data_IF_878396837448
#
_entry.id   IF_878396837448
#
_cell.length_a   1.000
_cell.length_b   1.000
_cell.length_c   1.000
_cell.angle_alpha   90.00
_cell.angle_beta   90.00
_cell.angle_gamma   90.00
#
_symmetry.space_group_name_H-M   'P 1'
#
loop_
_entity.id
_entity.type
_entity.pdbx_description
1 polymer ?
#
# COMPACT_ATOMS: atom_id res chain seq x y z
N UNK A 1 4.61 4.27 -34.27
CA UNK A 1 4.78 4.19 -33.00
C UNK A 1 6.37 3.52 -32.73
N UNK A 2 6.53 4.54 -31.41
CA UNK A 2 7.69 4.63 -31.10
C UNK A 2 8.15 4.11 -30.80
N UNK A 3 9.69 2.89 -30.65
CA UNK A 3 9.73 1.86 -29.68
C UNK A 3 10.34 1.88 -28.65
N UNK A 4 9.53 0.72 -27.93
CA UNK A 4 9.92 0.52 -26.32
C UNK A 4 11.62 1.36 -25.77
N UNK A 5 12.49 0.45 -26.62
CA UNK A 5 14.02 1.13 -26.40
C UNK A 5 14.36 2.74 -26.38
N UNK A 6 13.55 3.40 -27.10
CA UNK A 6 13.63 4.82 -27.59
C UNK A 6 13.48 5.46 -25.60
N UNK A 7 12.46 4.65 -25.38
CA UNK A 7 11.72 5.48 -23.70
C UNK A 7 12.68 4.48 -22.74
N UNK A 8 13.29 4.21 -23.07
CA UNK A 8 14.21 3.55 -21.70
C UNK A 8 15.75 4.24 -21.77
N UNK A 9 16.45 4.54 -22.75
CA UNK A 9 17.38 5.46 -23.74
C UNK A 9 17.29 6.62 -22.62
N UNK A 10 16.09 7.54 -22.61
CA UNK A 10 16.16 8.93 -22.32
C UNK A 10 16.37 9.14 -21.04
N UNK A 11 15.69 7.78 -20.18
CA UNK A 11 15.11 7.93 -19.04
C UNK A 11 16.37 8.08 -17.44
N UNK A 12 18.04 7.90 -17.85
CA UNK A 12 17.97 6.76 -16.43
C UNK A 12 19.63 8.35 -15.83
N UNK A 13 19.18 9.47 -16.51
CA UNK A 13 20.30 10.25 -15.19
C UNK A 13 19.11 11.29 -14.73
N UNK A 14 20.17 11.47 -13.09
CA UNK A 14 19.42 12.66 -12.37
C UNK A 14 18.10 13.26 -11.83
N UNK A 15 18.01 14.06 -10.89
CA UNK A 15 16.49 13.43 -10.22
C UNK A 15 15.85 14.44 -10.30
N UNK A 16 16.40 16.39 -10.55
CA UNK A 16 15.52 17.29 -10.40
C UNK A 16 15.37 17.86 -12.10
N UNK A 17 16.26 17.70 -12.69
CA UNK A 17 16.73 17.99 -14.46
C UNK A 17 16.08 16.62 -15.28
N UNK A 18 15.28 15.42 -14.52
CA UNK A 18 14.70 14.54 -14.92
C UNK A 18 12.88 14.89 -15.24
N UNK A 19 12.52 15.61 -13.96
CA UNK A 19 11.00 15.72 -14.17
C UNK A 19 10.67 16.62 -14.95
N UNK A 20 11.48 17.90 -15.40
CA UNK A 20 11.03 18.77 -16.76
C UNK A 20 11.29 17.94 -17.62
N UNK A 21 12.24 17.08 -18.13
CA UNK A 21 12.46 17.07 -19.09
C UNK A 21 11.40 15.47 -19.34
N UNK A 22 10.80 14.81 -18.49
CA UNK A 22 9.91 13.68 -18.54
C UNK A 22 8.48 14.70 -19.61
N UNK A 23 8.11 15.45 -18.74
CA UNK A 23 7.02 16.51 -18.85
C UNK A 23 7.00 16.99 -20.12
N UNK A 24 8.26 17.62 -21.05
CA UNK A 24 8.76 18.47 -21.74
C UNK A 24 8.89 17.08 -23.13
N UNK A 25 9.09 15.60 -22.50
CA UNK A 25 8.94 14.91 -24.21
C UNK A 25 7.54 14.15 -23.51
N UNK A 26 6.85 14.22 -22.75
CA UNK A 26 5.28 14.00 -23.13
C UNK A 26 4.47 15.19 -23.37
N UNK A 27 4.71 15.96 -23.23
CA UNK A 27 4.06 17.35 -24.14
C UNK A 27 4.21 17.55 -25.08
N UNK A 28 5.69 16.49 -26.19
CA UNK A 28 5.43 16.76 -27.52
C UNK A 28 4.96 15.51 -27.98
N UNK A 29 4.80 13.87 -27.42
CA UNK A 29 4.37 13.27 -27.32
C UNK A 29 3.29 12.47 -27.25
N UNK A 30 2.32 12.57 -26.73
CA UNK A 30 1.35 12.29 -25.48
C UNK A 30 0.46 11.59 -26.37
N UNK A 31 -0.30 11.91 -27.45
CA UNK A 31 -0.98 11.72 -28.37
C UNK A 31 -0.67 10.28 -29.09
N UNK A 32 1.13 9.72 -28.99
CA UNK A 32 1.18 8.32 -29.57
C UNK A 32 1.72 7.33 -28.42
N UNK A 33 1.39 7.97 -26.98
CA UNK A 33 2.05 7.56 -25.82
C UNK A 33 0.67 5.89 -26.10
N UNK A 34 1.11 4.61 -25.72
CA UNK A 34 0.32 3.40 -25.16
C UNK A 34 0.75 3.81 -23.85
N UNK A 35 -0.72 2.48 -22.59
CA UNK A 35 -0.74 2.68 -21.93
C UNK A 35 0.54 2.45 -20.78
N UNK A 36 1.41 1.88 -21.55
CA UNK A 36 2.97 1.02 -21.07
C UNK A 36 3.81 2.16 -21.13
N UNK A 37 4.24 3.21 -22.07
CA UNK A 37 4.64 4.55 -22.09
C UNK A 37 3.93 5.44 -21.01
N UNK A 38 2.91 5.77 -20.71
CA UNK A 38 1.85 6.65 -20.15
C UNK A 38 2.81 6.67 -18.73
N UNK A 39 2.13 4.92 -18.22
CA UNK A 39 2.14 4.66 -16.87
C UNK A 39 3.49 4.82 -16.33
N UNK A 40 4.68 4.45 -17.09
CA UNK A 40 6.17 4.54 -17.15
C UNK A 40 6.51 5.93 -16.83
N UNK A 41 5.98 6.91 -17.45
CA UNK A 41 6.01 8.28 -17.88
C UNK A 41 5.72 8.90 -16.26
N UNK A 42 4.46 8.54 -15.74
CA UNK A 42 3.75 9.17 -14.88
C UNK A 42 4.39 8.34 -13.02
N UNK A 43 4.99 6.88 -13.68
CA UNK A 43 5.61 6.47 -12.52
C UNK A 43 7.17 7.14 -12.07
N UNK A 44 7.40 7.88 -13.25
CA UNK A 44 9.06 8.22 -13.09
C UNK A 44 8.55 9.36 -12.22
N UNK A 45 7.77 10.32 -12.96
CA UNK A 45 7.40 11.77 -11.72
C UNK A 45 6.99 11.15 -10.76
N UNK A 46 5.94 10.38 -10.25
CA UNK A 46 6.35 9.70 -8.92
C UNK A 46 7.12 9.81 -7.88
N UNK A 47 8.08 8.78 -8.68
CA UNK A 47 9.43 8.28 -8.15
C UNK A 47 10.27 9.42 -7.92
N UNK A 48 10.90 10.38 -8.77
CA UNK A 48 11.35 11.46 -8.70
C UNK A 48 10.73 12.71 -7.26
N UNK A 49 8.97 12.19 -6.71
CA UNK A 49 9.15 13.11 -5.81
C UNK A 49 8.50 12.89 -4.65
N UNK A 50 9.08 11.39 -4.19
CA UNK A 50 8.30 10.35 -3.20
C UNK A 50 8.58 11.32 -2.29
N UNK A 51 10.53 12.01 -2.07
CA UNK A 51 10.87 12.27 -1.02
C UNK A 51 10.83 14.15 -1.00
N UNK A 52 9.98 14.73 -2.07
CA UNK A 52 9.75 16.03 -2.31
C UNK A 52 8.73 16.47 -2.01
N UNK A 53 7.86 16.93 -1.00
CA UNK A 53 6.86 17.80 -1.26
C UNK A 53 6.61 18.74 -2.47
N UNK A 54 7.79 19.79 -2.45
CA UNK A 54 7.59 20.77 -2.97
C UNK A 54 7.78 20.16 -4.43
N UNK A 55 8.08 19.53 -5.19
CA UNK A 55 8.30 18.35 -6.44
C UNK A 55 6.89 18.18 -6.64
N UNK A 56 6.62 17.64 -5.66
CA UNK A 56 5.15 17.18 -5.51
C UNK A 56 4.14 17.89 -6.35
N UNK A 57 3.78 18.76 -5.57
CA UNK A 57 3.54 20.09 -5.57
C UNK A 57 3.22 20.27 -7.40
N UNK A 58 4.69 20.77 -7.56
CA UNK A 58 4.76 21.46 -8.88
C UNK A 58 4.52 20.71 -10.31
N UNK A 59 4.70 19.43 -9.97
CA UNK A 59 4.62 18.15 -10.93
C UNK A 59 2.53 18.37 -11.20
N UNK A 60 2.04 18.23 -9.85
CA UNK A 60 0.28 17.91 -9.66
C UNK A 60 -0.07 19.47 -10.54
N UNK A 61 0.49 20.11 -10.57
CA UNK A 61 -0.33 21.82 -11.24
C UNK A 61 -0.09 22.18 -12.29
N UNK A 62 1.37 20.80 -12.97
CA UNK A 62 1.91 20.97 -14.29
C UNK A 62 0.81 20.45 -15.76
N UNK A 63 0.41 21.46 -16.48
CA UNK A 63 -0.77 21.39 -17.09
C UNK A 63 -0.57 19.52 -17.82
N UNK A 64 0.29 19.74 -18.65
CA UNK A 64 0.78 18.26 -19.01
C UNK A 64 0.90 17.47 -18.03
N UNK A 65 1.06 17.27 -17.26
CA UNK A 65 0.69 15.95 -15.87
C UNK A 65 -0.52 16.05 -16.06
N UNK A 66 -1.50 16.78 -15.43
CA UNK A 66 -3.17 16.68 -15.96
C UNK A 66 -3.61 16.02 -17.11
N UNK A 67 -3.17 16.75 -18.13
CA UNK A 67 -3.39 15.87 -19.39
C UNK A 67 -2.98 14.48 -19.36
N UNK A 68 -1.94 14.55 -19.35
CA UNK A 68 -1.00 13.17 -19.16
C UNK A 68 -2.31 12.13 -18.11
N UNK A 69 -2.59 12.54 -17.29
CA UNK A 69 -3.60 11.86 -16.07
C UNK A 69 -4.84 11.43 -16.63
N UNK A 70 -5.73 12.13 -17.33
CA UNK A 70 -6.86 12.80 -18.34
C UNK A 70 -6.87 11.70 -19.42
N UNK A 71 -5.89 11.40 -20.21
CA UNK A 71 -5.63 9.88 -21.08
C UNK A 71 -5.06 9.05 -20.32
N UNK A 72 -4.78 9.20 -19.58
CA UNK A 72 -4.61 7.87 -18.39
C UNK A 72 -5.82 7.37 -17.89
N UNK A 73 -7.00 8.13 -17.41
CA UNK A 73 -8.32 8.18 -17.44
C UNK A 73 -8.88 7.49 -17.76
N UNK A 74 -8.79 7.80 -19.44
CA UNK A 74 -9.53 7.72 -20.83
C UNK A 74 -9.27 6.26 -20.93
N UNK A 75 -7.94 5.85 -21.26
CA UNK A 75 -7.22 4.66 -21.24
C UNK A 75 -7.67 3.49 -20.16
N UNK A 76 -7.90 4.00 -19.31
CA UNK A 76 -8.27 2.82 -18.01
C UNK A 76 -10.25 2.64 -18.20
N UNK A 77 -11.18 3.73 -18.78
CA UNK A 77 -12.10 3.16 -18.79
C UNK A 77 -12.35 2.28 -20.28
N UNK A 78 -11.65 2.85 -21.32
CA UNK A 78 -11.50 1.75 -22.42
C UNK A 78 -10.80 0.40 -22.14
N UNK A 79 -10.02 0.22 -21.27
CA UNK A 79 -10.03 -1.05 -21.04
C UNK A 79 -11.05 -2.37 -20.04
N UNK A 80 -11.62 -1.01 -19.48
CA UNK A 80 -13.34 -1.39 -19.04
C UNK A 80 -14.20 -2.28 -19.60
N UNK A 81 -13.84 -1.22 -20.92
CA UNK A 81 -15.18 -1.72 -22.31
C UNK A 81 -14.38 -2.56 -23.52
N UNK A 82 -13.10 -3.37 -23.04
CA UNK A 82 -12.74 -4.43 -23.34
C UNK A 82 -12.29 -3.68 -25.00
N UNK A 83 -11.94 -2.37 -25.15
CA UNK A 83 -11.43 -1.64 -26.66
C UNK A 83 -10.55 -2.09 -26.71
N UNK A 84 -9.65 -2.04 -28.28
CA UNK A 84 -8.44 -2.21 -28.12
C UNK A 84 -7.75 -0.30 -27.83
N UNK A 85 -6.01 -1.03 -27.84
CA UNK A 85 -5.20 0.21 -27.61
C UNK A 85 -5.56 1.37 -26.02
N UNK A 86 -6.54 0.13 -24.80
CA UNK A 86 -6.56 0.44 -23.77
C UNK A 86 -5.25 0.09 -22.58
N UNK A 87 -5.82 0.67 -21.71
CA UNK A 87 -4.38 0.29 -20.65
C UNK A 87 -4.67 -1.21 -20.12
N UNK A 88 -3.25 -1.77 -20.03
CA UNK A 88 -3.31 -3.17 -19.17
C UNK A 88 -3.17 -2.83 -17.34
N UNK A 89 -4.38 -3.94 -17.34
CA UNK A 89 -4.30 -3.81 -15.07
C UNK A 89 -2.68 -3.33 -14.91
N UNK A 90 -1.65 -3.93 -15.38
CA UNK A 90 -0.63 -3.62 -14.60
C UNK A 90 0.12 -2.40 -14.54
N UNK A 91 -0.42 -1.71 -15.62
CA UNK A 91 -0.26 0.09 -16.13
C UNK A 91 -0.78 0.33 -15.01
N UNK A 92 -2.58 0.14 -15.03
CA UNK A 92 -3.43 0.89 -14.37
C UNK A 92 -2.70 0.74 -12.88
N UNK A 93 -2.18 -0.27 -12.14
CA UNK A 93 -1.99 -0.11 -10.75
C UNK A 93 -0.40 0.76 -10.68
N UNK A 94 0.10 0.70 -11.62
CA UNK A 94 1.52 1.81 -11.73
C UNK A 94 1.04 2.90 -11.34
N UNK A 95 0.08 3.48 -12.23
CA UNK A 95 -0.62 4.90 -12.00
C UNK A 95 -1.42 5.08 -10.29
N UNK A 96 -2.37 3.83 -10.24
CA UNK A 96 -2.65 4.64 -8.87
C UNK A 96 -1.54 4.74 -7.84
N UNK A 97 -0.73 3.21 -7.53
CA UNK A 97 0.48 3.69 -6.92
C UNK A 97 0.87 5.21 -7.05
N UNK A 98 1.20 5.44 -8.43
CA UNK A 98 2.09 7.25 -8.46
C UNK A 98 1.25 8.21 -8.16
N UNK A 99 -0.33 8.11 -8.47
CA UNK A 99 -1.20 8.89 -7.58
C UNK A 99 -1.53 8.90 -6.03
N UNK A 100 -0.77 8.02 -5.97
CA UNK A 100 -0.84 7.70 -4.12
C UNK A 100 0.25 8.78 -3.48
N UNK A 101 1.22 8.13 -4.14
CA UNK A 101 2.90 8.97 -3.83
C UNK A 101 2.93 10.58 -3.88
N UNK A 102 2.16 10.88 -5.13
CA UNK A 102 1.99 12.39 -5.59
C UNK A 102 1.06 12.81 -4.54
N UNK A 103 0.23 12.58 -4.17
CA UNK A 103 -1.31 12.55 -3.30
C UNK A 103 -2.12 13.55 -4.08
N UNK A 104 -2.37 12.68 -5.34
CA UNK A 104 -2.52 13.45 -6.49
C UNK A 104 -4.05 11.78 -6.73
N UNK A 105 -5.36 12.38 -6.30
CA UNK A 105 -6.47 11.18 -6.57
C UNK A 105 -7.67 11.46 -6.98
N UNK A 106 -8.41 11.12 -8.07
CA UNK A 106 -9.39 11.62 -9.16
C UNK A 106 -10.49 10.21 -8.95
N UNK A 107 -11.68 10.68 -8.58
CA UNK A 107 -12.54 9.69 -8.37
C UNK A 107 -12.66 8.90 -9.77
N UNK A 108 -13.08 9.12 -10.70
CA UNK A 108 -13.09 8.42 -11.68
C UNK A 108 -11.60 7.82 -12.46
N UNK A 109 -11.00 8.19 -12.34
CA UNK A 109 -9.38 7.01 -12.19
C UNK A 109 -9.70 5.89 -11.17
N UNK A 110 -9.80 5.86 -10.14
CA UNK A 110 -9.74 4.99 -9.14
C UNK A 110 -10.92 4.18 -9.25
N UNK A 111 -12.37 4.73 -9.30
CA UNK A 111 -13.22 4.09 -10.02
C UNK A 111 -13.18 2.91 -10.92
N UNK A 112 -12.46 3.28 -11.88
CA UNK A 112 -11.95 2.55 -13.41
C UNK A 112 -11.04 1.54 -12.65
N UNK A 113 -10.24 1.92 -11.65
CA UNK A 113 -9.08 1.04 -11.80
C UNK A 113 -9.42 0.21 -10.47
N UNK A 114 -10.19 0.04 -9.57
CA UNK A 114 -11.24 -0.76 -9.08
C UNK A 114 -11.69 -1.97 -9.28
N UNK A 115 -12.12 -1.74 -10.64
CA UNK A 115 -12.57 -3.09 -11.15
C UNK A 115 -11.44 -4.19 -11.87
N UNK A 116 -10.30 -3.34 -12.32
CA UNK A 116 -9.68 -4.63 -13.33
C UNK A 116 -8.63 -4.93 -12.61
N UNK A 117 -8.62 -5.42 -11.41
CA UNK A 117 -7.56 -6.23 -10.21
C UNK A 117 -7.14 -7.24 -11.01
N UNK A 118 -5.92 -7.49 -11.50
CA UNK A 118 -5.38 -8.18 -11.96
C UNK A 118 -3.86 -9.29 -10.61
N UNK A 119 -4.24 -10.45 -10.32
CA UNK A 119 -3.69 -10.84 -9.51
C UNK A 119 -2.26 -10.63 -8.51
N UNK A 120 -0.92 -10.39 -9.75
CA UNK A 120 0.15 -9.61 -9.08
C UNK A 120 0.17 -8.78 -8.56
N UNK A 121 -0.47 -7.53 -8.68
CA UNK A 121 0.02 -6.46 -8.15
C UNK A 121 -0.89 -5.87 -7.02
N UNK A 122 -2.30 -6.47 -6.44
CA UNK A 122 -3.82 -6.79 -5.80
C UNK A 122 -3.10 -5.50 -4.52
N UNK A 123 -1.63 -6.06 -4.23
CA UNK A 123 -1.16 -5.22 -2.88
C UNK A 123 -1.02 -3.63 -3.26
N UNK A 124 -0.44 -3.51 -4.27
CA UNK A 124 -0.11 -2.11 -4.38
C UNK A 124 -1.20 -1.19 -4.35
N UNK A 125 -2.44 -1.89 -5.54
CA UNK A 125 -3.31 -1.40 -5.72
C UNK A 125 -4.08 -1.02 -4.07
N UNK A 126 -4.43 -2.11 -3.43
CA UNK A 126 -4.80 -1.74 -1.86
C UNK A 126 -4.08 -0.97 -1.28
N UNK A 127 -2.48 -0.86 -1.10
CA UNK A 127 -2.28 0.65 -0.96
C UNK A 127 -2.68 1.29 -0.52
N UNK A 128 -2.49 1.90 -2.66
CA UNK A 128 -2.89 2.89 -3.10
C UNK A 128 -4.37 3.87 -2.41
N UNK A 129 -5.41 2.81 -2.43
CA UNK A 129 -6.84 3.18 -1.65
C UNK A 129 -6.81 3.19 -0.79
N UNK A 130 -5.98 2.60 0.52
CA UNK A 130 -5.73 2.90 1.73
C UNK A 130 -4.89 4.18 2.05
N UNK A 131 -3.86 4.46 1.10
CA UNK A 131 -3.03 6.37 0.71
C UNK A 131 -4.91 7.05 0.65
N UNK A 132 -5.49 6.59 -0.32
CA UNK A 132 -6.51 7.71 -0.56
C UNK A 132 -7.69 7.98 0.35
N UNK A 133 -8.26 6.56 1.49
CA UNK A 133 -9.07 6.68 2.76
C UNK A 133 -8.38 7.52 3.74
N UNK A 134 -6.66 7.60 3.90
CA UNK A 134 -6.24 8.44 5.01
C UNK A 134 -6.05 10.00 4.76
N UNK A 135 -5.23 10.14 2.96
CA UNK A 135 -5.95 11.62 2.75
C UNK A 135 -6.91 11.97 2.27
N UNK A 136 -7.62 12.02 1.78
CA UNK A 136 -9.26 12.27 0.99
C UNK A 136 -10.33 11.67 1.71
N UNK A 137 -10.73 11.35 2.65
CA UNK A 137 -12.05 10.74 3.64
C UNK A 137 -13.02 10.91 2.73
N UNK A 138 -13.28 12.02 2.55
CA UNK A 138 -14.41 12.26 1.76
C UNK A 138 -14.59 11.72 0.63
N UNK A 139 -13.61 11.93 -0.77
CA UNK A 139 -13.69 11.43 -1.26
C UNK A 139 -13.52 9.33 -1.54
N UNK A 140 -13.25 8.84 -0.28
CA UNK A 140 -13.07 7.77 0.00
C UNK A 140 -14.82 7.47 -0.03
N UNK A 141 -15.07 8.04 0.98
CA UNK A 141 -16.59 7.77 1.11
C UNK A 141 -17.90 7.92 -0.07
N UNK A 142 -17.31 8.28 -0.69
CA UNK A 142 -17.88 8.58 -2.28
C UNK A 142 -17.38 7.47 -3.10
N UNK A 143 -16.28 6.72 -2.67
CA UNK A 143 -16.08 5.84 -3.74
C UNK A 143 -15.81 4.56 -2.99
N UNK A 144 -16.84 4.30 -1.82
CA UNK A 144 -17.10 3.23 -0.91
C UNK A 144 -17.69 1.76 -1.19
N UNK A 145 -18.08 1.98 -2.25
CA UNK A 145 -18.46 0.72 -3.12
C UNK A 145 -17.51 -0.16 -4.10
N UNK A 146 -16.91 0.87 -4.64
CA UNK A 146 -15.56 0.77 -5.16
C UNK A 146 -14.23 0.33 -4.34
N UNK A 147 -13.81 0.66 -3.39
CA UNK A 147 -13.27 0.14 -2.42
C UNK A 147 -14.13 -1.29 -2.40
N UNK A 148 -14.85 -1.50 -1.73
CA UNK A 148 -15.58 -2.82 -1.32
C UNK A 148 -15.48 -3.80 -2.26
N UNK A 149 -16.08 -3.52 -3.31
CA UNK A 149 -15.17 -4.25 -4.74
C UNK A 149 -14.39 -4.38 -4.80
N UNK A 150 -13.24 -3.97 -4.75
CA UNK A 150 -11.73 -3.70 -4.67
C UNK A 150 -11.41 -4.92 -3.50
N UNK A 151 -11.44 -4.88 -2.28
CA UNK A 151 -11.14 -5.68 -1.13
C UNK A 151 -11.84 -7.21 -0.83
N UNK A 152 -12.69 -7.54 -2.08
CA UNK A 152 -13.60 -8.67 -2.12
C UNK A 152 -12.89 -9.13 -3.24
N UNK A 153 -12.59 -8.76 -4.27
CA UNK A 153 -11.49 -9.19 -5.64
C UNK A 153 -10.68 -9.35 -4.74
N UNK A 154 -9.92 -8.70 -4.17
CA UNK A 154 -8.22 -8.98 -3.54
C UNK A 154 -8.54 -10.00 -2.81
N UNK A 155 -9.35 -10.10 -1.42
CA UNK A 155 -9.50 -11.43 -0.71
C UNK A 155 -9.66 -12.71 -1.19
N UNK A 156 -10.75 -12.66 -2.23
CA UNK A 156 -10.94 -13.79 -3.16
C UNK A 156 -9.70 -14.42 -4.12
N UNK A 157 -8.42 -13.67 -4.66
CA UNK A 157 -6.76 -13.69 -4.82
C UNK A 157 -6.27 -14.72 -3.82
N UNK A 158 -6.06 -13.68 -2.40
CA UNK A 158 -5.62 -14.06 -1.46
C UNK A 158 -5.69 -15.86 -0.73
N UNK A 159 -7.25 -15.87 -0.72
CA UNK A 159 -8.03 -16.89 -0.54
C UNK A 159 -7.59 -17.82 -0.98
N UNK A 160 -7.67 -17.77 -2.69
CA UNK A 160 -7.39 -19.04 -3.63
C UNK A 160 -5.40 -19.87 -3.39
N UNK A 161 -4.73 -18.57 -2.89
CA UNK A 161 -3.20 -19.35 -3.52
C UNK A 161 -3.36 -20.12 -1.88
N UNK A 162 -2.21 -21.35 -2.73
CA UNK A 162 -1.70 -22.43 -1.07
C UNK A 162 -1.59 -21.32 -0.07
N UNK A 163 -1.54 -22.10 1.18
CA UNK A 163 -0.30 -22.10 2.54
C UNK A 163 0.79 -21.42 1.82
N UNK A 164 1.36 -19.83 2.53
CA UNK A 164 2.91 -19.88 2.47
C UNK A 164 3.35 -19.13 0.40
N UNK A 165 2.16 -19.14 0.04
CA UNK A 165 2.15 -18.63 -1.82
C UNK A 165 2.29 -16.95 -1.51
N UNK A 166 2.56 -16.08 -0.42
CA UNK A 166 2.69 -14.70 -0.53
C UNK A 166 4.28 -14.67 0.80
N UNK A 167 4.76 -13.82 0.09
CA UNK A 167 5.60 -13.06 0.87
C UNK A 167 5.40 -12.45 1.96
N UNK A 168 5.96 -12.57 3.40
CA UNK A 168 5.85 -11.53 4.46
C UNK A 168 5.59 -10.08 3.95
N UNK A 169 6.21 -9.78 3.19
CA UNK A 169 6.35 -7.78 3.21
C UNK A 169 4.75 -7.54 2.57
N UNK A 170 4.12 -8.67 1.50
CA UNK A 170 3.15 -9.02 1.06
C UNK A 170 1.75 -8.99 1.71
N UNK A 171 1.97 -9.90 2.84
CA UNK A 171 0.76 -10.32 3.87
C UNK A 171 0.85 -8.70 4.88
N UNK A 172 1.87 -8.09 5.27
CA UNK A 172 1.79 -7.03 6.07
C UNK A 172 1.29 -5.93 5.13
N UNK A 173 1.95 -5.86 4.10
CA UNK A 173 1.25 -4.77 3.01
C UNK A 173 -0.26 -4.87 2.87
N UNK A 174 -0.53 -5.93 3.23
CA UNK A 174 -1.94 -5.98 2.69
C UNK A 174 -2.46 -5.83 4.27
N UNK A 175 -2.32 -6.32 5.47
CA UNK A 175 -2.72 -6.18 6.49
C UNK A 175 -3.15 -4.59 6.85
N UNK A 176 -1.60 -3.59 6.77
CA UNK A 176 -1.20 -2.46 7.22
C UNK A 176 -2.45 -1.56 6.42
N UNK A 177 -3.19 -1.95 4.88
CA UNK A 177 -3.72 -1.29 4.06
C UNK A 177 -5.44 -1.65 4.17
N UNK A 178 -5.90 -2.74 4.88
CA UNK A 178 -6.85 -2.95 5.09
C UNK A 178 -7.13 -2.39 6.06
N UNK A 179 -6.52 -2.11 7.62
CA UNK A 179 -6.79 -1.18 8.35
C UNK A 179 -7.26 0.12 7.88
N UNK A 180 -6.40 0.66 7.23
CA UNK A 180 -7.03 2.64 6.34
C UNK A 180 -8.14 2.51 5.96
N UNK A 181 -9.46 0.84 5.65
CA UNK A 181 -9.95 1.42 4.78
C UNK A 181 -11.34 0.77 5.26
N UNK A 182 -12.46 1.65 5.28
CA UNK A 182 -14.20 1.47 5.83
C UNK A 182 -14.32 0.00 5.72
N UNK A 183 -13.91 -1.20 6.27
CA UNK A 183 -14.43 -1.96 6.84
C UNK A 183 -15.56 -2.07 7.56
N UNK A 184 -16.80 -2.50 6.32
CA UNK A 184 -18.36 -2.59 6.89
C UNK A 184 -18.57 -4.25 7.15
N UNK A 185 -17.66 -4.96 6.02
CA UNK A 185 -18.45 -6.36 5.92
C UNK A 185 -17.38 -7.48 6.27
N UNK A 186 -18.47 -8.20 6.57
CA UNK A 186 -17.65 -9.84 6.89
C UNK A 186 -17.20 -10.35 6.04
N UNK A 187 -16.80 -9.95 4.61
CA UNK A 187 -15.77 -10.42 4.03
C UNK A 187 -14.01 -10.23 4.42
N UNK A 188 -13.93 -8.56 4.51
CA UNK A 188 -12.90 -8.00 4.92
C UNK A 188 -12.66 -8.38 5.90
N UNK A 189 -13.25 -8.66 7.11
CA UNK A 189 -12.99 -9.20 8.84
C UNK A 189 -12.44 -10.62 8.61
N UNK A 190 -13.05 -11.70 7.78
CA UNK A 190 -12.44 -12.80 7.81
C UNK A 190 -10.69 -13.04 6.64
N UNK A 191 -10.71 -11.58 5.91
CA UNK A 191 -9.60 -11.50 4.72
C UNK A 191 -8.59 -11.11 5.91
N UNK A 192 -8.91 -10.27 6.71
CA UNK A 192 -7.92 -9.98 8.03
C UNK A 192 -7.20 -10.61 8.90
N UNK A 193 -8.30 -11.59 9.31
CA UNK A 193 -8.51 -12.78 10.27
C UNK A 193 -6.77 -13.73 9.81
N UNK A 194 -7.45 -13.82 8.50
CA UNK A 194 -6.36 -15.17 7.69
C UNK A 194 -5.31 -14.77 7.49
N UNK A 195 -5.20 -13.35 6.60
CA UNK A 195 -3.50 -12.79 7.06
C UNK A 195 -2.84 -12.41 8.19
N UNK A 196 -3.50 -12.14 9.44
CA UNK A 196 -2.92 -12.26 10.85
C UNK A 196 -3.05 -13.89 11.15
N UNK A 197 -3.86 -14.64 11.31
CA UNK A 197 -3.33 -16.38 11.48
C UNK A 197 -2.07 -16.39 10.71
N UNK A 198 -1.85 -16.30 8.95
CA UNK A 198 -0.46 -16.89 8.20
C UNK A 198 0.13 -16.02 8.89
N UNK A 199 0.46 -14.67 9.43
CA UNK A 199 1.83 -13.90 9.54
C UNK A 199 1.77 -14.58 11.24
N UNK A 200 0.71 -15.49 11.63
CA UNK A 200 1.52 -16.12 12.87
C UNK A 200 2.05 -17.30 12.93
N UNK A 201 1.22 -17.92 12.09
CA UNK A 201 2.13 -19.23 11.75
C UNK A 201 3.58 -18.69 11.58
N UNK A 202 3.86 -17.69 10.69
CA UNK A 202 5.48 -17.45 10.00
C UNK A 202 5.84 -16.54 11.21
N UNK A 203 5.45 -16.69 12.17
CA UNK A 203 6.47 -15.27 13.23
C UNK A 203 7.42 -15.57 13.33
N UNK A 204 8.77 -16.59 13.08
CA UNK A 204 9.92 -16.11 12.51
C UNK A 204 10.60 -16.04 11.89
N UNK A 205 9.62 -15.63 10.36
CA UNK A 205 10.29 -15.12 9.46
C UNK A 205 9.54 -13.42 9.59
N UNK A 206 8.32 -13.26 10.26
CA UNK A 206 8.05 -12.35 10.21
C UNK A 206 9.32 -11.14 11.02
N UNK A 207 10.09 -11.97 12.40
CA UNK A 207 10.56 -11.36 13.46
C UNK A 207 11.78 -10.93 12.46
N UNK A 208 12.33 -11.44 11.01
CA UNK A 208 13.22 -11.01 10.66
C UNK A 208 13.17 -10.11 9.51
N UNK A 209 11.97 -9.33 10.05
CA UNK A 209 11.10 -8.34 8.65
C UNK A 209 10.93 -7.39 9.75
N UNK A 210 10.77 -6.16 8.89
CA UNK A 210 10.46 -4.90 10.24
C UNK A 210 8.74 -5.16 10.39
N UNK A 211 8.93 -5.21 11.78
CA UNK A 211 7.70 -5.44 12.65
C UNK A 211 6.88 -4.04 12.61
N UNK A 212 7.36 -2.84 12.70
CA UNK A 212 6.59 -1.50 13.26
C UNK A 212 5.59 -1.39 11.98
N UNK A 213 5.08 -1.79 11.18
CA UNK A 213 4.22 -2.05 10.41
C UNK A 213 2.85 -2.86 11.14
N UNK A 214 3.44 -4.13 11.37
CA UNK A 214 2.11 -4.69 11.50
C UNK A 214 1.74 -4.39 13.16
N UNK A 215 2.74 -3.78 14.05
CA UNK A 215 2.53 -3.33 15.32
C UNK A 215 1.26 -1.80 14.92
N UNK A 216 1.82 -1.36 14.39
CA UNK A 216 0.73 -0.11 13.91
C UNK A 216 -0.51 -0.68 13.37
N UNK A 217 -0.62 -1.38 12.56
CA UNK A 217 -1.94 -2.27 11.98
C UNK A 217 -2.69 -2.49 13.10
N UNK A 218 -2.17 -3.42 13.95
CA UNK A 218 -3.24 -3.90 15.18
C UNK A 218 -3.53 -3.36 16.32
N UNK A 219 -2.57 -1.99 16.42
CA UNK A 219 -2.92 -0.32 17.12
C UNK A 219 -4.61 0.10 16.68
N UNK A 220 -4.12 0.62 14.86
CA UNK A 220 -5.31 0.82 14.29
C UNK A 220 -6.51 0.13 14.42
N UNK A 221 -6.21 -1.26 14.67
CA UNK A 221 -7.72 -2.15 14.88
C UNK A 221 -8.37 -1.83 15.83
N UNK A 222 -7.18 -1.37 17.19
CA UNK A 222 -7.94 -2.07 18.57
C UNK A 222 -8.29 0.03 18.64
N UNK A 223 -8.10 0.46 18.20
CA UNK A 223 -8.49 1.49 18.49
C UNK A 223 -9.52 2.44 17.52
N UNK A 224 -9.53 1.78 16.10
CA UNK A 224 -10.83 2.54 15.06
C UNK A 224 -11.66 0.94 14.79
N UNK A 225 -11.23 -0.35 14.93
CA UNK A 225 -12.30 -1.11 14.28
C UNK A 225 -12.82 -2.23 15.15
N UNK A 226 -12.85 -2.00 16.83
CA UNK A 226 -12.70 -2.18 18.06
C UNK A 226 -13.58 -3.48 17.76
N UNK A 227 -14.15 -3.86 16.93
CA UNK A 227 -15.23 -5.21 16.76
C UNK A 227 -14.77 -6.38 15.94
N UNK A 228 -13.58 -5.69 15.14
CA UNK A 228 -12.56 -6.48 13.91
C UNK A 228 -11.99 -6.78 14.87
N UNK A 229 -11.17 -6.28 16.03
CA UNK A 229 -10.08 -6.45 16.96
C UNK A 229 -10.67 -7.56 17.99
N UNK A 230 -11.69 -7.28 18.53
CA UNK A 230 -11.99 -8.69 19.47
C UNK A 230 -11.95 -9.90 18.73
N UNK A 231 -12.73 -9.60 17.33
CA UNK A 231 -12.97 -10.41 16.69
C UNK A 231 -12.11 -11.76 16.59
N UNK A 232 -10.52 -10.75 15.78
CA UNK A 232 -9.23 -11.37 15.30
C UNK A 232 -8.91 -11.97 16.80
N UNK A 233 -8.91 -11.45 18.06
CA UNK A 233 -8.28 -11.27 18.78
C UNK A 233 -8.86 -13.20 19.45
N UNK A 234 -10.09 -13.16 19.39
CA UNK A 234 -10.95 -14.60 19.79
C UNK A 234 -10.53 -15.73 19.01
N UNK A 235 -10.70 -15.57 17.24
CA UNK A 235 -10.09 -16.57 16.48
C UNK A 235 -8.48 -16.97 16.69
N UNK A 236 -7.64 -15.78 17.23
CA UNK A 236 -6.32 -16.21 17.25
C UNK A 236 -5.85 -16.89 19.01
N UNK A 237 -6.97 -16.30 19.91
CA UNK A 237 -6.77 -17.11 21.20
C UNK A 237 -7.16 -18.63 21.33
N UNK A 238 -8.18 -18.81 20.68
CA UNK A 238 -8.64 -20.08 20.12
C UNK A 238 -8.03 -21.22 19.96
N UNK A 239 -7.15 -20.57 18.77
CA UNK A 239 -6.33 -21.31 18.12
C UNK A 239 -4.48 -21.43 18.50
N UNK A 240 -4.34 -20.23 18.76
CA UNK A 240 -3.00 -19.64 19.99
C UNK A 240 -3.33 -19.48 20.95
N UNK A 241 -3.40 -20.41 21.83
CA UNK A 241 -3.71 -19.32 23.19
C UNK A 241 -2.73 -18.71 24.30
N UNK A 242 -1.37 -19.13 23.36
CA UNK A 242 0.12 -17.84 23.90
C UNK A 242 -0.50 -16.40 22.79
N UNK A 243 -1.24 -16.56 22.33
CA UNK A 243 -1.50 -15.30 21.32
C UNK A 243 -1.80 -13.92 22.13
N UNK A 244 -0.37 -12.84 22.00
CA UNK A 244 -0.73 -11.80 22.77
C UNK A 244 -0.57 -10.75 21.41
N UNK A 245 -1.83 -9.92 21.04
CA UNK A 245 -1.75 -8.96 20.20
C UNK A 245 -0.48 -8.13 20.30
N UNK A 246 -0.31 -7.45 21.59
CA UNK A 246 1.01 -6.79 21.83
C UNK A 246 2.25 -7.52 22.23
N UNK A 247 2.11 -8.96 21.86
CA UNK A 247 3.65 -9.17 22.49
C UNK A 247 4.45 -9.93 20.97
N UNK A 248 3.45 -10.12 20.16
CA UNK A 248 4.07 -10.60 18.94
C UNK A 248 5.17 -9.74 17.76
N UNK A 249 4.73 -8.92 18.01
CA UNK A 249 5.41 -7.30 17.28
C UNK A 249 6.27 -6.38 17.76
N UNK A 250 6.02 -6.50 19.26
CA UNK A 250 6.83 -5.35 20.37
C UNK A 250 7.61 -5.60 21.09
N UNK A 251 8.44 -6.60 20.73
CA UNK A 251 9.37 -7.27 21.99
C UNK A 251 9.42 -7.83 23.41
N UNK A 252 9.95 -8.37 23.69
CA UNK A 252 9.99 -9.17 25.02
C UNK A 252 9.47 -8.22 25.96
N UNK A 253 9.18 -8.42 26.73
CA UNK A 253 9.68 -7.82 28.24
C UNK A 253 10.39 -7.56 28.67
N UNK A 254 11.30 -6.44 29.00
CA UNK A 254 12.69 -6.51 30.07
C UNK A 254 12.17 -7.51 31.11
N UNK A 255 12.54 -8.78 30.93
CA UNK A 255 12.24 -9.70 32.03
C UNK A 255 13.38 -9.18 32.65
N UNK A 256 13.37 -8.68 33.79
CA UNK A 256 14.12 -8.93 35.13
C UNK A 256 15.21 -8.64 34.89
N UNK A 257 15.72 -7.46 35.20
CA UNK A 257 16.62 -7.09 36.03
C UNK A 257 16.35 -7.22 37.60
N UNK A 258 16.44 -8.06 38.11
CA UNK A 258 16.41 -8.20 39.25
C UNK A 258 16.80 -6.74 39.86
N UNK A 259 16.42 -5.95 40.55
CA UNK A 259 17.40 -5.09 41.22
C UNK A 259 18.13 -5.77 42.63
N UNK A 260 19.09 -5.91 42.46
CA UNK A 260 20.69 -6.35 43.27
C UNK A 260 20.18 -5.36 44.61
N UNK A 261 19.43 -5.81 45.23
CA UNK A 261 20.08 -4.97 46.67
C UNK A 261 21.50 -4.53 46.59
N UNK A 262 21.35 -3.19 46.86
CA UNK A 262 23.30 -3.21 47.23
C UNK A 262 23.46 -3.58 48.99
N UNK A 263 24.24 -4.51 48.60
CA UNK A 263 24.63 -5.04 49.82
C UNK A 263 25.04 -3.48 50.82
N UNK A 264 24.25 -3.36 52.12
CA UNK A 264 25.20 -2.39 53.32
C UNK A 264 26.64 -2.86 53.13
N UNK A 265 27.51 -1.83 52.96
CA UNK A 265 28.70 -1.45 52.78
C UNK A 265 28.68 -1.21 54.54
N UNK A 266 29.24 -2.37 55.25
CA UNK A 266 29.89 -2.21 56.83
C UNK A 266 30.80 -0.89 56.48
N UNK A 267 30.45 -0.11 57.80
CA UNK A 267 31.64 0.77 58.47
C UNK A 267 33.07 0.17 58.89
N UNK A 268 33.85 1.12 58.51
CA UNK A 268 35.43 1.12 58.80
C UNK A 268 35.36 2.15 59.69
N UNK A 269 35.77 1.79 60.57
CA UNK A 269 35.99 2.55 61.81
C UNK A 269 37.70 2.74 62.48
N UNK A 270 38.03 4.26 62.30
CA UNK A 270 39.48 3.81 62.40
C UNK A 270 39.97 5.08 61.80
N UNK A 271 41.10 6.26 62.43
CA UNK A 271 41.10 6.62 63.72
C UNK A 271 41.23 7.83 63.71
#
# INVERSE_FOLDING_TARGET
MLPFHFWRTVFTLLSSVKQQEVLRVAAVHLHQLNGVNLSTAIHRLARACENSKANASRVKTDPVFLLMIEVAELKAQQELLGQTDSMPGNCCTIITWSCAILRFFRPKLFTALARDCQCYEVTNLLWSFAELCKRQPQMAAELEANIQELVEATASYFLRRSPQGWKIQVLVSALVSLTCMPCKDFCTKWFIVSIVQELAERSDEAQGANLLPVVTAFDTLRTKHVKVFREISGAMTAKYPNFVARYMYGGDRQKGKAHIRPKSSKRVEGS
#
